data_IF_851460152054
#
_entry.id   IF_851460152054
#
_cell.length_a   1.000
_cell.length_b   1.000
_cell.length_c   1.000
_cell.angle_alpha   90.00
_cell.angle_beta   90.00
_cell.angle_gamma   90.00
#
_symmetry.space_group_name_H-M   'P 1'
#
loop_
_entity.id
_entity.type
_entity.pdbx_description
1 polymer ?
#
# COMPACT_ATOMS: atom_id res chain seq x y z
N UNK A 1 -13.64 1.11 5.36
CA UNK A 1 -13.08 0.57 5.63
C UNK A 1 -13.49 -0.82 5.20
N UNK A 2 -14.88 -1.13 5.43
CA UNK A 2 -15.13 -2.65 6.17
C UNK A 2 -14.87 -3.60 5.15
N UNK A 3 -15.44 -3.21 3.44
CA UNK A 3 -15.10 -3.46 2.36
C UNK A 3 -13.65 -4.24 2.09
N UNK A 4 -12.46 -3.47 2.25
CA UNK A 4 -11.17 -3.76 1.94
C UNK A 4 -10.67 -4.22 3.22
N UNK A 5 -10.42 -4.29 4.12
CA UNK A 5 -10.11 -4.04 5.46
C UNK A 5 -9.43 -5.82 5.53
N UNK A 6 -10.69 -6.79 4.55
CA UNK A 6 -10.75 -8.68 5.15
C UNK A 6 -9.56 -8.75 3.81
N UNK A 7 -9.57 -8.05 2.59
CA UNK A 7 -8.70 -8.04 2.41
C UNK A 7 -7.10 -8.17 1.98
N UNK A 8 -7.29 -6.72 2.45
CA UNK A 8 -5.74 -5.94 3.27
C UNK A 8 -5.18 -7.16 4.00
N UNK A 9 -5.56 -7.72 4.96
CA UNK A 9 -5.59 -8.21 5.94
C UNK A 9 -5.14 -9.75 5.39
N UNK A 10 -5.47 -10.47 4.58
CA UNK A 10 -5.31 -11.60 3.60
C UNK A 10 -4.18 -11.51 2.76
N UNK A 11 -3.74 -9.89 2.24
CA UNK A 11 -2.54 -10.07 1.46
C UNK A 11 -1.31 -9.95 2.89
N UNK A 12 -1.63 -9.29 3.92
CA UNK A 12 -0.60 -8.95 4.88
C UNK A 12 -0.20 -10.39 5.54
N UNK A 13 -1.35 -11.27 5.67
CA UNK A 13 -0.88 -12.23 6.36
C UNK A 13 -0.28 -13.66 5.49
N UNK A 14 -0.36 -13.34 3.82
CA UNK A 14 -0.22 -14.22 3.00
C UNK A 14 1.71 -13.68 2.57
N UNK A 15 1.34 -12.53 2.66
CA UNK A 15 2.24 -12.11 1.48
C UNK A 15 3.75 -11.37 2.36
N UNK A 16 2.89 -10.81 3.70
CA UNK A 16 4.13 -10.12 4.94
C UNK A 16 4.16 -8.86 3.98
N UNK A 17 4.89 -7.56 5.45
CA UNK A 17 5.31 -6.45 4.61
C UNK A 17 6.19 -6.10 3.72
N UNK A 18 7.37 -7.37 3.44
CA UNK A 18 8.32 -7.23 2.64
C UNK A 18 8.07 -7.34 0.99
N UNK A 19 6.98 -7.69 0.56
CA UNK A 19 6.22 -8.28 -0.79
C UNK A 19 5.16 -7.67 -1.14
N UNK A 20 4.74 -6.74 -0.27
CA UNK A 20 3.37 -5.69 -0.68
C UNK A 20 3.74 -4.37 -1.21
N UNK A 21 3.51 -3.79 -2.24
CA UNK A 21 3.82 -2.17 -2.77
C UNK A 21 2.79 -1.97 -2.87
N UNK A 22 2.58 -0.41 -2.27
CA UNK A 22 1.71 0.75 -2.92
C UNK A 22 1.51 0.97 -4.28
N UNK A 23 0.23 1.33 -4.94
CA UNK A 23 0.07 1.96 -6.13
C UNK A 23 -1.35 2.33 -6.19
N UNK A 24 -1.84 3.63 -6.75
CA UNK A 24 -3.10 3.98 -7.16
C UNK A 24 -3.37 3.99 -8.11
N UNK A 25 -2.98 2.97 -9.37
CA UNK A 25 -3.79 2.53 -10.05
C UNK A 25 -4.38 4.05 -10.89
N UNK A 26 -3.87 5.77 -10.50
CA UNK A 26 -4.21 6.53 -11.54
C UNK A 26 -3.66 6.23 -13.17
N UNK A 27 -4.91 6.47 -14.24
CA UNK A 27 -6.17 7.68 -13.85
C UNK A 27 -7.41 6.55 -13.79
N UNK A 28 -7.37 5.05 -13.61
CA UNK A 28 -8.18 4.72 -13.52
C UNK A 28 -9.18 4.40 -12.27
N UNK A 29 -8.23 4.66 -11.13
CA UNK A 29 -9.22 5.14 -9.58
C UNK A 29 -10.34 5.87 -10.09
N UNK A 30 -10.36 6.93 -11.10
CA UNK A 30 -11.39 8.22 -10.56
C UNK A 30 -12.42 7.28 -11.02
N UNK A 31 -12.53 5.75 -11.53
CA UNK A 31 -13.88 5.43 -12.07
C UNK A 31 -14.39 4.80 -10.27
N UNK A 32 -14.04 4.81 -9.76
CA UNK A 32 -14.27 4.24 -8.37
C UNK A 32 -14.51 5.40 -7.03
N UNK A 33 -13.55 6.04 -6.79
CA UNK A 33 -12.86 6.87 -6.01
C UNK A 33 -12.06 8.05 -6.78
N UNK A 34 -10.97 8.86 -5.49
CA UNK A 34 -10.19 9.76 -6.40
C UNK A 34 -9.19 9.26 -5.45
N UNK A 35 -7.68 9.75 -5.76
CA UNK A 35 -6.24 10.02 -5.22
C UNK A 35 -6.14 9.72 -3.56
N UNK A 36 -6.80 10.98 -3.27
CA UNK A 36 -6.61 11.40 -1.81
C UNK A 36 -7.50 10.47 -0.70
N UNK A 37 -8.45 10.13 -1.28
CA UNK A 37 -9.30 8.93 -0.56
C UNK A 37 -8.41 7.47 -0.31
N UNK A 38 -7.95 7.40 -1.67
CA UNK A 38 -7.26 6.22 -1.73
C UNK A 38 -5.91 5.92 -1.07
N UNK A 39 -5.19 7.28 -1.13
CA UNK A 39 -4.02 7.62 0.02
C UNK A 39 -4.47 7.56 1.38
N UNK A 40 -5.34 8.23 2.24
CA UNK A 40 -6.06 8.38 3.14
C UNK A 40 -6.31 6.80 3.22
N UNK A 41 -7.16 5.89 2.73
CA UNK A 41 -7.27 4.30 2.94
C UNK A 41 -6.22 3.72 3.64
N UNK A 42 -5.52 3.96 2.66
CA UNK A 42 -4.13 3.15 2.75
C UNK A 42 -3.35 3.56 3.90
N UNK A 43 -3.35 4.78 4.23
CA UNK A 43 -2.72 4.82 5.60
C UNK A 43 -3.60 4.71 6.65
N UNK A 44 -4.64 4.46 6.47
CA UNK A 44 -5.81 3.95 7.89
C UNK A 44 -5.68 2.53 7.72
N UNK A 45 -5.43 1.66 7.33
CA UNK A 45 -5.09 0.39 6.80
C UNK A 45 -3.91 -0.01 7.41
N UNK A 46 -2.75 1.00 7.09
CA UNK A 46 -1.33 0.81 7.78
C UNK A 46 -1.48 1.58 9.33
N UNK A 47 -2.33 2.06 9.74
CA UNK A 47 -2.31 3.00 10.71
C UNK A 47 -1.11 2.19 12.27
N UNK A 48 -1.69 0.99 12.46
CA UNK A 48 -1.28 0.05 13.38
C UNK A 48 0.23 -0.59 12.94
N UNK A 49 0.52 -0.63 11.62
CA UNK A 49 2.03 -1.35 12.07
C UNK A 49 2.78 -0.17 11.89
N UNK A 50 4.41 -0.91 12.09
CA UNK A 50 5.76 -0.24 12.44
C UNK A 50 5.90 1.11 10.99
N UNK A 51 6.81 1.79 11.64
CA UNK A 51 7.25 2.77 10.84
C UNK A 51 8.20 2.55 9.76
N UNK A 52 8.85 1.38 9.71
CA UNK A 52 9.91 0.29 8.67
C UNK A 52 8.72 -0.56 7.95
N UNK A 53 7.66 -1.24 8.33
CA UNK A 53 6.84 -1.72 7.91
C UNK A 53 6.00 -0.92 6.51
N UNK A 54 5.62 0.23 6.80
CA UNK A 54 5.28 1.34 5.98
C UNK A 54 5.97 2.05 5.17
N UNK A 55 7.46 2.53 5.51
CA UNK A 55 8.01 2.55 4.50
C UNK A 55 8.24 1.56 3.63
N UNK A 56 8.94 0.06 3.54
CA UNK A 56 8.63 -0.80 2.72
C UNK A 56 7.29 -1.23 1.91
N UNK A 57 6.27 -0.82 2.43
CA UNK A 57 5.24 -0.97 1.35
C UNK A 57 4.88 0.40 0.90
N UNK A 58 5.40 1.58 1.33
CA UNK A 58 4.80 2.77 0.32
C UNK A 58 6.11 3.22 -0.80
N UNK A 59 7.64 2.35 -0.66
CA UNK A 59 8.16 2.46 -1.46
C UNK A 59 9.58 1.46 -1.50
N UNK A 60 9.85 1.32 -0.38
CA UNK A 60 11.14 0.50 -0.27
C UNK A 60 11.14 -0.74 -1.10
N UNK A 61 9.85 -1.63 -1.03
CA UNK A 61 9.79 -2.64 -1.76
C UNK A 61 9.34 -2.48 -3.36
N UNK A 62 8.89 -1.40 -4.09
CA UNK A 62 9.15 -1.27 -4.80
C UNK A 62 10.28 -0.73 -5.75
N UNK A 63 11.09 -0.07 -4.83
CA UNK A 63 12.55 0.79 -5.41
C UNK A 63 13.41 -1.18 -5.02
N UNK A 64 13.52 -1.78 -4.22
CA UNK A 64 13.96 -3.32 -4.31
C UNK A 64 13.56 -4.27 -5.27
N UNK A 65 12.78 -4.30 -5.75
CA UNK A 65 11.94 -4.84 -6.95
C UNK A 65 12.60 -4.17 -8.12
N UNK A 66 12.11 -3.37 -8.55
CA UNK A 66 12.47 -2.57 -9.38
C UNK A 66 14.13 -2.03 -10.03
N UNK A 67 14.77 -1.96 -8.97
CA UNK A 67 16.31 -1.74 -8.77
C UNK A 67 16.63 0.11 -9.00
N UNK A 68 15.23 0.62 -8.42
CA UNK A 68 15.20 2.24 -8.63
C UNK A 68 16.26 2.65 -7.65
N UNK A 69 17.17 3.70 -7.89
CA UNK A 69 18.09 4.52 -7.14
C UNK A 69 17.15 5.05 -6.00
N UNK A 70 18.00 4.74 -4.58
CA UNK A 70 17.97 5.71 -3.45
C UNK A 70 18.25 7.29 -3.79
N UNK A 71 17.29 7.96 -4.33
CA UNK A 71 17.30 9.61 -3.91
C UNK A 71 17.02 10.10 -2.40
#
# INVERSE_FOLDING_TARGET
>A
MDVIQPYFDHVMAVFGSDRIMWGSDWPVIKLNGDYDTWVSLTQSLLKNYSFEDKGKIWAGNAQKFYRLPAY
#
